data_IF_536857744676
#
_entry.id   IF_536857744676
#
_cell.length_a   1.000
_cell.length_b   1.000
_cell.length_c   1.000
_cell.angle_alpha   90.00
_cell.angle_beta   90.00
_cell.angle_gamma   90.00
#
_symmetry.space_group_name_H-M   'P 1'
#
loop_
_entity.id
_entity.type
_entity.pdbx_description
1 polymer ?
#
# COMPACT_ATOMS: atom_id res chain seq x y z
N UNK A 1 35.98 58.04 26.72
CA UNK A 1 36.63 59.07 25.88
C UNK A 1 36.61 58.49 24.33
N UNK A 2 35.72 58.01 23.62
CA UNK A 2 35.44 58.23 22.31
C UNK A 2 36.38 58.38 21.67
N UNK A 3 35.92 58.08 20.07
CA UNK A 3 35.31 58.13 19.08
C UNK A 3 35.31 57.01 18.53
N UNK A 4 33.77 56.41 17.73
CA UNK A 4 33.13 56.78 16.78
C UNK A 4 33.58 56.09 14.97
N UNK A 5 32.86 55.57 14.61
CA UNK A 5 32.19 55.33 13.37
C UNK A 5 31.12 54.49 12.86
N UNK A 6 30.45 55.05 12.24
CA UNK A 6 29.00 54.97 11.96
C UNK A 6 27.99 53.80 11.31
N UNK A 7 26.94 53.05 11.30
CA UNK A 7 26.71 51.68 10.54
C UNK A 7 26.22 52.72 9.11
N UNK A 8 26.41 51.50 8.12
CA UNK A 8 25.54 51.47 7.22
C UNK A 8 24.31 50.53 7.44
N UNK A 9 23.20 51.36 6.96
CA UNK A 9 22.11 50.88 6.85
C UNK A 9 21.12 50.31 5.36
N UNK A 10 21.43 49.11 5.47
CA UNK A 10 19.89 48.76 4.49
C UNK A 10 18.35 49.29 4.27
N UNK A 11 17.79 49.37 3.35
CA UNK A 11 16.30 50.33 3.41
C UNK A 11 15.76 48.81 3.66
N UNK A 12 14.69 48.96 3.96
CA UNK A 12 13.53 48.54 4.70
C UNK A 12 12.53 48.84 3.07
N UNK A 13 12.42 48.09 2.20
CA UNK A 13 11.46 48.09 1.42
C UNK A 13 9.50 47.78 1.83
N UNK A 14 8.86 48.85 2.15
CA UNK A 14 7.92 48.70 2.39
C UNK A 14 6.68 47.47 1.18
N UNK A 15 5.83 46.90 1.93
CA UNK A 15 5.03 46.30 1.50
C UNK A 15 4.02 47.09 0.11
N UNK A 16 4.22 47.22 -0.83
CA UNK A 16 3.04 47.87 -1.90
C UNK A 16 2.14 46.49 -2.17
N UNK A 17 0.92 46.45 -1.94
CA UNK A 17 -0.71 45.89 -2.34
C UNK A 17 -0.52 46.49 -3.59
N UNK A 18 0.11 45.22 -4.93
CA UNK A 18 -0.91 45.06 -6.21
C UNK A 18 -1.81 44.79 -6.29
N UNK A 19 -2.75 45.71 -6.34
CA UNK A 19 -4.36 45.25 -6.49
C UNK A 19 -4.68 44.77 -7.77
N UNK A 20 -5.40 43.88 -7.75
CA UNK A 20 -6.04 42.76 -8.73
C UNK A 20 -7.13 43.50 -10.46
N UNK A 21 -6.22 44.41 -10.40
CA UNK A 21 -6.63 45.10 -11.61
C UNK A 21 -6.16 45.04 -12.99
N UNK A 22 -4.49 44.66 -12.65
CA UNK A 22 -3.58 45.47 -13.55
C UNK A 22 -3.28 43.92 -14.69
N UNK A 23 -3.89 42.83 -14.20
CA UNK A 23 -3.49 41.44 -14.86
C UNK A 23 -4.53 41.16 -15.94
N UNK A 24 -5.74 41.63 -16.01
CA UNK A 24 -7.07 41.49 -17.04
C UNK A 24 -6.89 41.82 -18.27
N UNK A 25 -6.12 42.82 -18.74
CA UNK A 25 -5.82 43.86 -19.66
C UNK A 25 -5.44 42.96 -20.79
N UNK A 26 -4.56 42.04 -20.80
CA UNK A 26 -3.88 41.50 -21.31
C UNK A 26 -3.82 39.75 -22.40
N UNK A 27 -5.29 39.62 -21.99
CA UNK A 27 -5.99 38.64 -22.31
C UNK A 27 -6.80 38.38 -23.75
N UNK A 28 -7.05 39.52 -24.10
CA UNK A 28 -8.28 40.13 -24.83
C UNK A 28 -7.46 39.92 -26.77
N UNK A 29 -6.43 39.89 -26.99
CA UNK A 29 -5.82 39.94 -28.23
C UNK A 29 -5.32 38.89 -28.45
N UNK A 30 -5.60 37.34 -28.69
CA UNK A 30 -4.93 36.43 -29.56
C UNK A 30 -5.73 35.88 -30.17
N UNK A 31 -6.13 35.87 -31.70
CA UNK A 31 -7.47 35.41 -32.14
C UNK A 31 -6.33 34.60 -33.35
N UNK A 32 -6.20 32.86 -33.37
CA UNK A 32 -5.64 31.83 -34.23
C UNK A 32 -6.97 31.48 -35.11
N UNK A 33 -6.20 31.31 -36.26
CA UNK A 33 -7.06 30.55 -37.35
C UNK A 33 -7.72 29.71 -37.20
N UNK A 34 -8.79 30.15 -38.16
CA UNK A 34 -10.28 28.90 -38.68
C UNK A 34 -9.30 28.10 -39.08
N UNK A 35 -9.56 26.63 -38.73
CA UNK A 35 -9.52 25.29 -39.72
C UNK A 35 -10.85 24.76 -39.58
N UNK A 36 -10.77 25.20 -41.03
CA UNK A 36 -12.19 24.29 -41.73
C UNK A 36 -11.94 22.64 -41.17
N UNK A 37 -12.85 21.49 -41.27
CA UNK A 37 -12.91 20.19 -41.82
C UNK A 37 -14.20 19.46 -41.06
N UNK A 38 -14.90 19.57 -42.29
CA UNK A 38 -16.07 18.03 -41.83
C UNK A 38 -17.31 18.50 -40.98
N UNK A 39 -18.21 18.74 -41.65
CA UNK A 39 -19.60 18.41 -40.95
C UNK A 39 -20.14 17.17 -40.93
N UNK A 40 -19.59 16.47 -40.37
CA UNK A 40 -20.24 14.79 -39.94
C UNK A 40 -21.28 14.62 -39.05
N UNK A 41 -22.42 15.08 -38.93
CA UNK A 41 -23.53 14.45 -38.29
C UNK A 41 -24.06 13.86 -37.43
N UNK A 42 -23.48 13.43 -36.22
CA UNK A 42 -23.35 12.05 -35.51
C UNK A 42 -24.86 12.47 -34.83
N UNK A 43 -25.57 11.19 -34.99
CA UNK A 43 -26.92 11.52 -34.21
C UNK A 43 -26.93 10.61 -32.88
N UNK A 44 -27.54 11.64 -32.23
CA UNK A 44 -28.03 11.38 -30.76
C UNK A 44 -29.06 10.65 -30.89
N UNK A 45 -29.07 9.12 -30.37
CA UNK A 45 -30.02 8.10 -29.99
C UNK A 45 -30.47 8.18 -28.68
N UNK A 46 -31.68 8.47 -28.28
CA UNK A 46 -32.02 8.68 -26.98
C UNK A 46 -33.00 7.36 -26.91
N UNK A 47 -32.49 6.35 -26.41
CA UNK A 47 -33.12 4.99 -25.87
C UNK A 47 -32.80 5.43 -23.92
N UNK A 48 -34.08 6.45 -23.43
CA UNK A 48 -34.51 6.53 -22.15
C UNK A 48 -34.47 5.06 -21.86
N UNK A 49 -34.25 4.58 -21.19
CA UNK A 49 -34.13 3.12 -20.10
C UNK A 49 -33.90 3.77 -18.43
N UNK A 50 -34.70 4.38 -18.14
CA UNK A 50 -34.84 4.70 -16.29
C UNK A 50 -34.99 3.71 -15.48
N UNK A 51 -33.54 3.20 -15.04
CA UNK A 51 -33.12 2.22 -14.20
C UNK A 51 -33.58 2.88 -12.82
N UNK A 52 -34.58 2.21 -12.20
CA UNK A 52 -34.91 2.46 -10.50
C UNK A 52 -33.74 2.53 -9.57
N UNK A 53 -33.76 3.82 -8.87
CA UNK A 53 -32.78 4.03 -7.90
C UNK A 53 -33.08 2.23 -7.00
N UNK A 54 -31.82 1.94 -7.00
CA UNK A 54 -31.77 0.83 -5.94
C UNK A 54 -31.84 1.63 -4.55
N UNK A 55 -32.53 1.11 -3.54
CA UNK A 55 -32.63 1.42 -2.26
C UNK A 55 -30.97 1.84 -1.73
N UNK A 56 -30.61 2.34 -0.85
CA UNK A 56 -29.11 2.02 -0.11
C UNK A 56 -29.13 1.19 0.61
N UNK A 57 -28.06 -0.03 0.36
CA UNK A 57 -27.57 -1.17 1.06
C UNK A 57 -27.30 -0.88 2.15
N UNK A 58 -27.46 -1.30 3.56
CA UNK A 58 -26.60 -1.24 4.96
C UNK A 58 -25.06 -1.64 4.95
N UNK A 59 -24.10 -1.23 4.89
CA UNK A 59 -22.91 -1.69 5.01
C UNK A 59 -23.18 -3.03 6.33
N UNK A 60 -22.07 -3.84 5.08
CA UNK A 60 -22.18 -5.15 6.06
C UNK A 60 -21.39 -5.21 7.12
N UNK A 61 -22.36 -5.01 8.39
CA UNK A 61 -21.75 -5.11 9.46
C UNK A 61 -21.52 -6.53 9.71
N UNK A 62 -20.22 -7.05 10.16
CA UNK A 62 -19.49 -7.92 10.16
C UNK A 62 -20.68 -8.88 10.93
N UNK A 63 -21.43 -10.24 9.69
CA UNK A 63 -22.33 -10.91 10.38
C UNK A 63 -21.37 -12.70 10.55
N UNK A 64 -21.64 -13.36 11.35
CA UNK A 64 -21.10 -14.56 10.93
C UNK A 64 -21.68 -14.69 9.51
N UNK A 65 -21.06 -15.60 8.74
CA UNK A 65 -21.21 -15.72 7.40
C UNK A 65 -22.43 -16.79 6.88
N UNK A 66 -22.99 -16.80 5.92
CA UNK A 66 -24.24 -17.57 5.38
C UNK A 66 -23.44 -19.17 5.52
N UNK A 67 -24.86 -19.84 6.14
CA UNK A 67 -24.22 -21.45 6.04
C UNK A 67 -23.90 -22.32 4.87
N UNK A 68 -24.71 -21.42 3.21
CA UNK A 68 -23.92 -22.36 2.81
C UNK A 68 -22.33 -21.85 2.24
N UNK A 69 -21.33 -21.01 2.40
CA UNK A 69 -19.88 -20.57 2.70
C UNK A 69 -19.41 -21.33 3.88
N UNK A 70 -19.83 -21.57 5.06
CA UNK A 70 -19.51 -22.35 6.33
C UNK A 70 -19.70 -23.94 5.95
N UNK A 71 -20.41 -24.33 5.10
CA UNK A 71 -20.48 -25.71 4.47
C UNK A 71 -19.48 -25.82 3.72
N UNK A 72 -19.29 -24.93 2.60
CA UNK A 72 -18.17 -25.11 1.75
C UNK A 72 -16.63 -24.87 2.21
N UNK A 73 -16.36 -24.39 3.50
CA UNK A 73 -15.27 -24.30 4.60
C UNK A 73 -15.17 -25.70 5.29
N UNK A 74 -16.34 -26.07 5.49
CA UNK A 74 -16.53 -27.47 6.06
C UNK A 74 -16.47 -28.57 5.34
N UNK A 75 -16.46 -28.16 4.13
CA UNK A 75 -15.87 -29.47 3.03
C UNK A 75 -14.14 -29.15 2.67
N UNK A 76 -14.01 -27.89 3.41
CA UNK A 76 -12.42 -27.87 3.12
C UNK A 76 -11.95 -28.51 4.20
N UNK A 77 -12.48 -29.39 5.57
CA UNK A 77 -11.96 -29.89 6.74
C UNK A 77 -11.29 -30.91 6.16
N UNK A 78 -9.96 -31.24 6.59
CA UNK A 78 -8.83 -32.34 6.31
C UNK A 78 -9.77 -33.32 6.93
N UNK A 79 -10.50 -34.37 5.92
CA UNK A 79 -11.40 -35.83 6.52
C UNK A 79 -9.62 -36.48 6.71
N UNK A 80 -9.39 -36.11 8.20
CA UNK A 80 -8.73 -37.73 8.92
C UNK A 80 -7.42 -37.37 8.61
N UNK A 81 -6.99 -37.01 7.57
CA UNK A 81 -5.48 -36.81 7.01
C UNK A 81 -4.79 -35.79 7.68
N UNK A 82 -3.70 -35.60 8.77
CA UNK A 82 -2.92 -34.83 9.29
C UNK A 82 -2.87 -33.93 7.91
N UNK A 83 -3.41 -32.86 8.38
CA UNK A 83 -3.58 -31.44 7.30
C UNK A 83 -1.97 -31.22 7.93
N UNK A 84 -1.34 -31.44 6.53
CA UNK A 84 0.03 -31.09 5.92
C UNK A 84 0.62 -29.70 5.78
N UNK A 85 -0.60 -29.02 5.85
CA UNK A 85 -0.45 -27.37 6.09
C UNK A 85 -0.02 -27.26 7.40
N UNK A 86 0.68 -26.68 7.52
CA UNK A 86 0.90 -25.96 9.05
C UNK A 86 1.80 -23.76 9.30
N UNK A 87 0.45 -23.55 9.73
CA UNK A 87 0.35 -21.98 9.69
C UNK A 87 1.17 -21.47 11.23
N UNK A 88 2.36 -20.73 10.84
CA UNK A 88 2.89 -20.29 12.20
C UNK A 88 3.53 -18.44 11.95
N UNK A 89 3.16 -17.90 13.31
CA UNK A 89 3.51 -16.78 13.78
C UNK A 89 4.84 -16.45 13.90
N UNK A 90 5.07 -15.09 13.49
CA UNK A 90 6.28 -14.56 14.58
C UNK A 90 5.48 -13.88 15.12
N UNK A 91 6.22 -12.76 15.99
CA UNK A 91 5.84 -11.36 17.04
C UNK A 91 5.12 -10.30 16.61
N UNK A 92 5.60 -10.10 15.07
CA UNK A 92 5.47 -8.99 14.25
C UNK A 92 3.65 -8.55 14.33
N UNK A 93 2.89 -9.67 14.10
CA UNK A 93 1.43 -9.23 13.83
C UNK A 93 0.75 -10.75 13.96
N UNK A 94 0.81 -10.85 15.61
CA UNK A 94 -0.11 -12.51 15.36
C UNK A 94 -1.28 -12.34 15.37
N UNK A 95 -2.32 -11.40 15.57
CA UNK A 95 -3.51 -10.97 15.50
C UNK A 95 -4.24 -11.57 14.07
N UNK A 96 -3.34 -11.24 12.87
CA UNK A 96 -3.60 -11.14 11.85
C UNK A 96 -3.21 -13.26 11.18
N UNK A 97 -2.11 -13.51 11.78
CA UNK A 97 -1.76 -15.04 11.60
C UNK A 97 -3.12 -15.43 11.71
N UNK A 98 -3.53 -15.22 13.38
CA UNK A 98 -4.93 -15.44 13.71
C UNK A 98 -6.49 -15.60 13.17
N UNK A 99 -5.96 -14.61 12.49
CA UNK A 99 -7.46 -13.97 11.64
C UNK A 99 -7.43 -15.66 10.43
N UNK A 100 -6.46 -15.60 9.95
CA UNK A 100 -5.64 -16.15 8.80
C UNK A 100 -5.91 -17.80 8.90
N UNK A 101 -5.53 -18.22 10.07
CA UNK A 101 -5.96 -19.51 10.48
C UNK A 101 -7.00 -19.90 11.10
N UNK A 102 -7.83 -18.94 11.28
CA UNK A 102 -9.17 -19.34 11.60
C UNK A 102 -9.89 -19.15 10.32
N UNK A 103 -9.61 -18.57 9.53
CA UNK A 103 -10.69 -18.05 7.86
C UNK A 103 -10.29 -19.54 7.43
N UNK A 104 -8.93 -20.32 7.51
CA UNK A 104 -8.78 -21.40 6.77
C UNK A 104 -9.17 -22.56 7.54
N UNK A 105 -9.54 -22.89 8.91
CA UNK A 105 -10.36 -23.64 10.04
C UNK A 105 -8.96 -24.75 10.18
N UNK A 106 -7.65 -23.75 10.76
CA UNK A 106 -6.80 -24.82 11.32
C UNK A 106 -6.37 -23.79 12.22
N UNK A 107 -5.66 -24.71 13.22
CA UNK A 107 -5.10 -23.78 13.97
C UNK A 107 -3.56 -23.29 14.31
N UNK A 108 -3.35 -21.89 14.78
CA UNK A 108 -2.10 -21.40 14.59
C UNK A 108 -1.18 -22.37 15.33
N UNK A 109 -0.24 -22.54 14.48
CA UNK A 109 1.09 -23.59 15.13
C UNK A 109 1.66 -22.67 16.37
N UNK A 110 2.03 -23.68 17.16
CA UNK A 110 2.79 -23.37 18.63
C UNK A 110 4.10 -23.23 18.64
N UNK A 111 4.87 -22.50 18.61
CA UNK A 111 6.28 -21.51 18.68
C UNK A 111 6.51 -20.72 19.52
N UNK A 112 8.04 -21.18 20.03
CA UNK A 112 8.01 -20.73 21.22
C UNK A 112 9.55 -19.74 21.04
N UNK A 113 9.15 -17.97 21.12
CA UNK A 113 9.78 -17.22 20.20
C UNK A 113 10.76 -16.31 21.94
N UNK A 114 11.51 -16.26 21.98
CA UNK A 114 11.51 -15.32 23.37
C UNK A 114 13.41 -14.52 22.77
N UNK A 115 13.51 -13.53 24.01
CA UNK A 115 14.68 -12.75 23.59
C UNK A 115 15.85 -13.09 24.83
N UNK A 116 17.08 -13.20 24.34
CA UNK A 116 18.24 -13.40 25.15
C UNK A 116 18.36 -12.63 25.81
N UNK A 117 19.17 -12.70 26.77
CA UNK A 117 19.49 -11.42 27.87
C UNK A 117 20.40 -10.10 27.33
N UNK A 118 21.20 -10.64 26.08
CA UNK A 118 21.69 -10.10 24.84
C UNK A 118 21.03 -9.52 24.09
N UNK A 119 19.89 -9.33 23.89
CA UNK A 119 18.93 -9.16 22.53
C UNK A 119 18.58 -10.38 21.71
N UNK A 120 19.52 -11.76 21.34
CA UNK A 120 19.76 -12.49 20.57
C UNK A 120 18.07 -13.32 20.66
N UNK A 121 17.90 -13.18 19.16
CA UNK A 121 16.79 -14.31 19.10
C UNK A 121 16.44 -15.67 19.30
N UNK A 122 15.39 -16.19 20.35
CA UNK A 122 15.16 -17.97 20.08
C UNK A 122 14.13 -18.20 19.44
N UNK A 123 13.87 -19.27 18.86
CA UNK A 123 12.54 -19.80 17.96
C UNK A 123 13.04 -21.42 18.61
N UNK A 124 11.55 -21.63 18.93
CA UNK A 124 11.65 -23.27 18.61
C UNK A 124 10.48 -23.98 18.44
N UNK A 125 10.17 -24.31 17.32
CA UNK A 125 9.23 -25.43 17.14
C UNK A 125 8.30 -26.25 18.12
N UNK A 126 7.13 -25.86 18.70
CA UNK A 126 6.57 -26.87 19.65
C UNK A 126 5.95 -28.39 19.21
N UNK A 127 5.78 -27.96 17.69
CA UNK A 127 5.15 -29.58 17.14
C UNK A 127 6.00 -29.64 15.99
N UNK A 128 6.16 -31.01 15.54
CA UNK A 128 6.65 -31.50 14.24
C UNK A 128 5.82 -30.92 13.06
N UNK A 129 6.90 -30.13 12.42
CA UNK A 129 6.94 -30.07 10.43
C UNK A 129 6.91 -30.51 9.57
N UNK A 130 7.62 -32.33 10.22
CA UNK A 130 8.54 -32.67 8.77
C UNK A 130 7.61 -33.55 8.09
N UNK A 131 7.80 -32.80 6.78
CA UNK A 131 6.75 -33.44 5.27
C UNK A 131 5.87 -32.47 5.35
N UNK A 132 5.57 -31.62 6.21
CA UNK A 132 4.53 -30.05 6.47
C UNK A 132 5.14 -29.60 5.35
N UNK A 133 4.04 -28.80 4.76
CA UNK A 133 3.97 -27.51 4.11
C UNK A 133 3.84 -25.99 5.11
N UNK A 134 4.79 -25.45 5.37
CA UNK A 134 4.94 -24.78 6.55
C UNK A 134 4.62 -23.16 5.81
N UNK A 135 3.56 -22.50 6.50
CA UNK A 135 3.15 -20.97 6.02
C UNK A 135 4.10 -20.03 7.53
N UNK A 136 4.49 -19.50 6.83
CA UNK A 136 5.27 -17.96 7.88
C UNK A 136 4.54 -16.86 7.85
N UNK A 137 3.98 -16.50 8.63
CA UNK A 137 3.45 -15.08 8.44
C UNK A 137 4.06 -14.35 9.72
N UNK A 138 4.76 -13.62 8.58
CA UNK A 138 5.51 -12.64 9.39
C UNK A 138 6.12 -11.05 8.86
N UNK A 139 5.18 -9.96 8.99
CA UNK A 139 5.60 -8.94 8.66
C UNK A 139 6.87 -8.12 8.75
N UNK A 140 7.26 -7.43 8.49
CA UNK A 140 8.67 -6.91 8.24
C UNK A 140 8.38 -5.50 8.81
N UNK A 141 7.42 -5.20 9.71
CA UNK A 141 7.39 -4.24 9.74
C UNK A 141 8.29 -3.60 11.27
N UNK A 142 7.93 -2.49 11.54
CA UNK A 142 9.05 -1.84 12.74
C UNK A 142 8.62 -2.77 13.89
N UNK A 143 9.72 -2.73 14.96
CA UNK A 143 11.13 -2.76 14.35
C UNK A 143 11.63 -3.59 13.64
N UNK A 144 12.04 -3.29 12.09
CA UNK A 144 12.31 -4.06 10.64
C UNK A 144 12.98 -4.83 10.65
N UNK A 145 14.69 -4.74 11.57
CA UNK A 145 15.54 -5.62 11.30
C UNK A 145 15.72 -6.64 12.73
N UNK A 146 14.51 -6.78 13.61
CA UNK A 146 14.43 -7.84 14.26
C UNK A 146 13.35 -8.50 14.12
N UNK A 147 12.58 -8.18 13.51
CA UNK A 147 11.52 -8.92 12.91
C UNK A 147 11.54 -9.67 11.20
N UNK A 148 12.71 -9.31 10.69
CA UNK A 148 13.27 -9.84 9.14
C UNK A 148 14.22 -11.09 10.07
N UNK A 149 15.23 -10.71 11.07
CA UNK A 149 15.77 -11.75 11.89
C UNK A 149 14.72 -12.94 12.60
N UNK A 150 14.39 -12.13 12.87
CA UNK A 150 13.26 -13.33 13.70
C UNK A 150 12.46 -14.33 12.60
N UNK A 151 11.92 -13.55 11.45
CA UNK A 151 11.46 -14.80 10.34
C UNK A 151 12.50 -15.67 9.88
N UNK A 152 14.23 -14.99 9.85
CA UNK A 152 14.91 -16.17 9.02
C UNK A 152 15.26 -17.19 10.30
N UNK A 153 15.64 -16.23 11.38
CA UNK A 153 15.71 -18.02 12.55
C UNK A 153 14.09 -19.07 12.32
N UNK A 154 13.09 -18.14 12.40
CA UNK A 154 12.10 -19.34 11.88
C UNK A 154 12.32 -19.95 10.65
N UNK A 155 12.88 -19.37 9.84
CA UNK A 155 12.83 -20.20 8.30
C UNK A 155 13.78 -21.31 8.48
N UNK A 156 15.20 -21.08 9.22
CA UNK A 156 15.88 -22.29 9.40
C UNK A 156 15.51 -23.08 10.44
N UNK A 157 14.75 -22.56 11.42
CA UNK A 157 14.29 -23.60 12.15
C UNK A 157 13.14 -24.98 11.52
N UNK A 158 12.59 -23.56 11.15
CA UNK A 158 11.56 -25.27 10.00
C UNK A 158 12.21 -26.28 9.06
N UNK A 159 13.78 -25.45 8.49
CA UNK A 159 14.16 -26.20 7.49
C UNK A 159 15.06 -27.18 7.90
N UNK A 160 15.43 -27.38 9.14
CA UNK A 160 16.31 -28.00 9.88
C UNK A 160 15.52 -29.15 10.14
N UNK A 161 14.17 -28.54 10.80
CA UNK A 161 13.08 -29.63 11.54
C UNK A 161 12.07 -30.37 10.10
N UNK A 162 13.16 -30.33 8.97
CA UNK A 162 12.74 -31.29 7.59
C UNK A 162 11.16 -30.58 7.02
N UNK A 163 10.46 -29.31 7.00
CA UNK A 163 9.47 -28.91 6.50
C UNK A 163 9.97 -29.65 4.83
N UNK A 164 8.62 -30.03 4.21
CA UNK A 164 8.38 -30.08 2.90
C UNK A 164 8.65 -29.17 2.11
N UNK A 165 8.18 -27.96 2.45
CA UNK A 165 8.15 -26.44 2.12
C UNK A 165 7.85 -25.47 2.91
N UNK A 166 8.31 -24.34 2.61
CA UNK A 166 8.63 -22.94 3.30
C UNK A 166 7.90 -22.08 2.55
N UNK A 167 6.86 -21.67 2.60
CA UNK A 167 5.91 -20.57 2.29
C UNK A 167 6.24 -19.20 3.38
N UNK A 168 6.76 -18.20 2.54
CA UNK A 168 6.77 -17.21 3.62
C UNK A 168 5.66 -16.09 3.38
N UNK A 169 4.84 -15.64 4.29
CA UNK A 169 3.64 -14.84 4.14
C UNK A 169 4.27 -13.12 4.87
N UNK A 170 4.42 -12.21 3.97
CA UNK A 170 5.19 -10.96 4.07
C UNK A 170 3.76 -9.96 3.96
N UNK A 171 3.07 -9.54 4.55
CA UNK A 171 1.65 -8.81 4.40
C UNK A 171 2.59 -7.43 4.32
N UNK A 172 3.77 -7.12 4.62
CA UNK A 172 4.65 -6.04 4.36
C UNK A 172 5.95 -6.24 4.32
N UNK A 173 6.40 -5.63 3.39
CA UNK A 173 7.73 -6.32 2.88
C UNK A 173 8.36 -4.80 3.21
N UNK A 174 9.42 -4.58 4.34
CA UNK A 174 9.77 -3.97 5.20
C UNK A 174 11.31 -3.96 4.17
N UNK A 175 11.96 -2.31 3.68
CA UNK A 175 12.93 -2.08 2.69
C UNK A 175 12.72 -2.08 1.45
N UNK A 176 11.35 -2.20 1.08
CA UNK A 176 10.50 -2.42 -0.17
C UNK A 176 10.72 -0.59 -0.97
N UNK A 177 11.21 0.41 -0.30
CA UNK A 177 11.43 1.52 -0.87
C UNK A 177 12.96 1.87 -1.62
N UNK A 178 14.24 0.78 -1.01
CA UNK A 178 15.49 0.63 -1.37
C UNK A 178 15.95 -0.39 -2.41
N UNK A 179 15.03 -0.17 -3.68
CA UNK A 179 14.79 -0.87 -4.66
C UNK A 179 15.83 -0.60 -5.66
N UNK A 180 16.51 0.41 -5.75
CA UNK A 180 16.78 1.21 -6.73
C UNK A 180 18.04 2.14 -6.13
N UNK A 181 18.89 1.94 -6.88
CA UNK A 181 20.15 3.21 -6.53
C UNK A 181 19.95 4.49 -7.24
N UNK A 182 19.50 4.94 -6.00
CA UNK A 182 19.23 6.94 -6.76
C UNK A 182 20.05 7.70 -7.08
N UNK A 183 21.25 7.50 -6.17
CA UNK A 183 22.99 8.10 -6.48
C UNK A 183 23.81 6.95 -6.28
N UNK A 184 24.53 7.19 -6.68
CA UNK A 184 25.61 6.58 -6.68
C UNK A 184 26.66 5.86 -5.29
N UNK A 185 26.92 4.38 -4.79
CA UNK A 185 27.03 3.84 -4.29
C UNK A 185 26.27 3.71 -3.26
N UNK A 186 24.99 3.69 -3.34
CA UNK A 186 23.94 3.24 -2.33
C UNK A 186 23.92 1.52 -2.42
N UNK A 187 23.16 0.98 -1.43
CA UNK A 187 22.66 0.01 -1.16
C UNK A 187 21.21 -0.25 -1.63
N UNK A 188 21.09 -1.57 -2.68
CA UNK A 188 19.96 -2.00 -2.81
C UNK A 188 19.08 -3.06 -1.86
N UNK A 189 18.82 -2.68 -0.40
CA UNK A 189 18.33 -3.32 0.51
C UNK A 189 17.16 -4.03 0.13
N UNK A 190 16.23 -3.96 -0.18
CA UNK A 190 15.03 -4.80 -0.97
C UNK A 190 15.78 -5.81 -1.97
N UNK A 191 16.65 -5.78 -2.45
CA UNK A 191 17.07 -7.13 -2.98
C UNK A 191 18.16 -8.20 -1.85
N UNK A 192 18.71 -7.16 -1.21
CA UNK A 192 19.45 -7.65 -0.02
C UNK A 192 18.47 -8.95 0.57
N UNK A 193 17.25 -8.31 0.94
CA UNK A 193 16.52 -9.09 1.93
C UNK A 193 15.82 -10.01 0.81
N UNK A 194 15.71 -9.75 0.01
CA UNK A 194 15.33 -10.95 -0.84
C UNK A 194 16.19 -11.74 -1.07
N UNK A 195 17.30 -11.70 -1.61
CA UNK A 195 18.61 -12.26 -1.55
C UNK A 195 18.80 -13.68 0.21
N UNK A 196 18.56 -12.65 1.09
CA UNK A 196 18.53 -13.55 2.33
C UNK A 196 17.46 -14.62 2.80
N UNK A 197 16.21 -14.14 2.13
CA UNK A 197 14.82 -14.80 2.54
C UNK A 197 15.24 -16.06 1.35
N UNK A 198 16.00 -16.21 0.90
CA UNK A 198 16.32 -17.08 -0.38
C UNK A 198 17.25 -17.94 0.04
N UNK A 199 18.36 -17.36 0.46
CA UNK A 199 19.46 -18.21 0.93
C UNK A 199 18.95 -18.77 2.60
N UNK A 200 18.35 -18.14 3.31
CA UNK A 200 17.61 -18.86 4.74
C UNK A 200 16.82 -20.40 4.17
N UNK A 201 16.27 -20.57 2.94
CA UNK A 201 15.54 -21.85 2.52
C UNK A 201 14.00 -21.36 2.59
N UNK A 202 13.71 -20.19 2.08
CA UNK A 202 12.32 -20.24 1.39
C UNK A 202 12.12 -20.68 0.20
N UNK A 203 10.77 -21.26 -0.06
CA UNK A 203 10.63 -21.84 -1.27
C UNK A 203 9.56 -20.73 -1.70
N UNK A 204 9.07 -20.26 -1.37
CA UNK A 204 7.82 -19.19 -2.07
C UNK A 204 7.69 -18.28 -0.72
N UNK A 205 7.57 -16.88 -1.90
CA UNK A 205 7.01 -15.60 -0.75
C UNK A 205 5.80 -15.25 -1.43
N UNK A 206 5.12 -14.61 -0.48
CA UNK A 206 3.48 -14.23 -0.99
C UNK A 206 3.90 -12.88 -0.32
N UNK A 207 3.26 -11.75 -0.95
CA UNK A 207 3.60 -10.27 -0.38
C UNK A 207 2.49 -9.37 -0.83
N UNK A 208 1.50 -8.44 -0.07
CA UNK A 208 0.82 -7.52 -0.37
C UNK A 208 1.48 -6.48 -0.99
N UNK A 209 0.83 -5.67 -2.18
CA UNK A 209 0.97 -4.49 -2.82
C UNK A 209 2.30 -4.11 -2.16
N UNK A 210 3.73 -4.91 -3.09
CA UNK A 210 4.39 -4.02 -2.78
C UNK A 210 5.18 -3.18 -3.59
N UNK A 211 5.87 -1.79 -2.73
CA UNK A 211 6.13 -0.83 -2.72
C UNK A 211 6.38 -0.20 -4.51
N UNK A 212 7.07 -1.22 -5.15
CA UNK A 212 7.74 -1.41 -6.57
C UNK A 212 7.81 -2.69 -7.23
N UNK A 213 6.60 -2.77 -7.92
CA UNK A 213 6.66 -4.13 -8.89
C UNK A 213 7.45 -4.86 -9.45
N UNK A 214 8.36 -4.17 -9.54
CA UNK A 214 9.93 -4.24 -10.36
C UNK A 214 10.68 -5.55 -9.66
N UNK A 215 10.62 -5.11 -7.96
CA UNK A 215 10.90 -5.88 -6.75
C UNK A 215 10.87 -6.86 -6.79
N UNK A 216 9.67 -7.39 -7.45
CA UNK A 216 9.46 -9.16 -7.62
C UNK A 216 10.54 -9.59 -8.43
N UNK A 217 10.81 -8.91 -9.54
CA UNK A 217 11.98 -9.86 -9.98
C UNK A 217 13.67 -10.00 -9.16
N UNK A 218 13.46 -9.14 -7.46
CA UNK A 218 14.69 -9.78 -7.44
C UNK A 218 14.80 -11.17 -6.57
N UNK A 219 13.56 -11.64 -6.56
CA UNK A 219 13.43 -13.29 -5.65
C UNK A 219 13.83 -14.12 -6.64
N UNK A 220 14.32 -15.33 -6.13
CA UNK A 220 14.81 -16.30 -7.45
C UNK A 220 13.94 -17.14 -7.26
N UNK A 221 13.18 -17.22 -5.95
CA UNK A 221 11.89 -17.92 -5.78
C UNK A 221 10.79 -17.53 -6.43
N UNK A 222 9.79 -18.76 -6.51
CA UNK A 222 8.19 -18.15 -7.11
C UNK A 222 7.35 -17.30 -6.08
N UNK A 223 6.75 -15.71 -6.63
CA UNK A 223 6.64 -14.77 -5.20
C UNK A 223 5.33 -14.40 -6.12
N UNK A 224 4.19 -14.42 -5.10
CA UNK A 224 2.78 -14.17 -5.47
C UNK A 224 2.41 -12.72 -4.47
N UNK A 225 1.68 -11.99 -5.57
CA UNK A 225 2.22 -10.74 -5.03
C UNK A 225 0.22 -10.63 -5.37
N UNK A 226 -0.06 -10.05 -3.79
CA UNK A 226 -1.36 -10.39 -3.65
C UNK A 226 -2.03 -8.35 -3.62
N UNK A 227 -3.25 -7.79 -4.33
CA UNK A 227 -3.76 -6.64 -4.32
C UNK A 227 -4.88 -6.46 -3.34
N UNK A 228 -4.49 -5.67 -1.99
CA UNK A 228 -5.28 -5.09 -1.31
C UNK A 228 -6.42 -3.94 -1.77
N UNK A 229 -6.18 -3.71 -2.97
CA UNK A 229 -7.29 -2.78 -3.92
C UNK A 229 -8.63 -3.25 -4.16
N UNK A 230 -8.95 -4.60 -4.26
CA UNK A 230 -10.56 -5.11 -4.31
C UNK A 230 -11.08 -5.09 -2.56
N UNK A 231 -10.16 -5.25 -1.55
CA UNK A 231 -10.81 -5.52 -0.59
C UNK A 231 -11.39 -3.84 0.34
N UNK A 232 -10.54 -3.01 -0.55
CA UNK A 232 -10.46 -1.75 -0.52
C UNK A 232 -11.98 -1.00 -1.03
N UNK A 233 -12.15 -0.86 -2.15
CA UNK A 233 -13.04 -0.93 -3.40
C UNK A 233 -14.16 -1.20 -2.75
N UNK A 234 -15.04 -2.37 -2.53
CA UNK A 234 -15.82 -3.28 -1.75
C UNK A 234 -15.97 -2.33 -0.47
N UNK A 235 -14.97 -2.01 0.43
CA UNK A 235 -15.47 -1.08 1.73
C UNK A 235 -16.09 0.14 1.32
N UNK A 236 -15.02 0.88 0.28
CA UNK A 236 -15.94 1.38 -0.20
C UNK A 236 -17.43 1.96 -0.77
N UNK A 237 -17.63 1.25 -1.75
CA UNK A 237 -19.05 0.79 -2.38
C UNK A 237 -19.68 0.60 -1.23
N UNK A 238 -19.49 -0.02 -0.09
CA UNK A 238 -20.54 -0.38 1.29
C UNK A 238 -20.85 0.95 1.74
N UNK A 239 -20.40 2.00 1.51
CA UNK A 239 -20.40 3.65 2.17
C UNK A 239 -21.05 4.27 1.13
N UNK A 240 -22.26 4.73 1.86
CA UNK A 240 -22.89 6.35 0.74
C UNK A 240 -21.68 7.20 0.94
N UNK A 241 -20.95 7.18 -0.10
CA UNK A 241 -20.35 8.19 -1.10
C UNK A 241 -21.03 9.39 -1.49
N UNK A 242 -20.49 10.37 -1.69
CA UNK A 242 -21.38 11.57 -2.17
C UNK A 242 -21.24 11.00 -3.71
N UNK A 243 -21.91 11.57 -4.78
CA UNK A 243 -21.57 11.43 -6.13
C UNK A 243 -20.42 12.26 -6.64
N UNK A 244 -19.98 13.34 -6.18
CA UNK A 244 -19.10 14.17 -6.14
C UNK A 244 -17.99 13.61 -5.34
N UNK A 245 -17.42 12.15 -5.95
CA UNK A 245 -16.08 11.71 -5.46
C UNK A 245 -15.04 11.91 -6.31
N UNK A 246 -13.53 12.43 -6.00
CA UNK A 246 -12.82 12.61 -6.46
C UNK A 246 -11.35 11.33 -5.88
N UNK A 247 -10.60 10.99 -6.61
CA UNK A 247 -9.93 9.95 -5.90
C UNK A 247 -8.70 10.67 -6.59
N UNK A 248 -7.42 10.57 -4.87
CA UNK A 248 -6.39 11.90 -5.10
C UNK A 248 -4.91 11.29 -4.76
N UNK A 249 -4.25 10.99 -5.74
CA UNK A 249 -2.82 10.63 -5.75
C UNK A 249 -2.08 11.51 -4.52
N UNK A 250 -1.70 11.52 -3.43
CA UNK A 250 -0.70 11.81 -2.59
C UNK A 250 0.77 12.88 -3.37
N UNK A 251 1.19 12.39 -3.86
CA UNK A 251 2.52 12.18 -5.23
C UNK A 251 2.03 11.78 -6.24
N UNK A 252 3.46 12.00 -7.49
CA UNK A 252 3.46 12.15 -8.54
C UNK A 252 3.64 9.97 -8.43
N UNK A 253 4.41 9.34 -7.48
CA UNK A 253 4.68 8.03 -7.70
C UNK A 253 3.41 7.36 -7.34
N UNK A 254 2.31 7.76 -6.86
CA UNK A 254 0.96 6.88 -6.55
C UNK A 254 -0.31 7.19 -7.77
N UNK A 255 0.21 7.87 -8.67
CA UNK A 255 -0.63 7.90 -9.88
C UNK A 255 -1.34 6.76 -10.80
N UNK A 256 -0.89 5.89 -11.10
CA UNK A 256 -0.80 5.06 -11.71
C UNK A 256 -1.92 3.85 -11.22
N UNK A 257 -1.84 3.47 -9.27
CA UNK A 257 -2.33 3.50 -8.40
C UNK A 257 -3.84 3.97 -8.43
N UNK A 258 -3.79 5.46 -7.87
CA UNK A 258 -5.25 6.11 -7.71
C UNK A 258 -5.62 6.34 -8.96
N UNK A 259 -5.01 5.99 -10.30
CA UNK A 259 -5.80 5.77 -11.68
C UNK A 259 -6.58 4.54 -11.54
N UNK A 260 -6.03 3.90 -11.16
CA UNK A 260 -6.61 2.11 -10.75
C UNK A 260 -7.93 1.85 -9.90
N UNK A 261 -7.90 2.77 -9.20
CA UNK A 261 -8.81 3.26 -8.09
C UNK A 261 -10.12 3.94 -8.87
N UNK A 262 -9.90 5.08 -9.29
CA UNK A 262 -10.54 5.49 -10.31
C UNK A 262 -11.44 5.48 -11.02
N UNK A 263 -10.82 4.35 -11.81
CA UNK A 263 -11.14 3.60 -12.94
C UNK A 263 -12.84 2.59 -12.63
N UNK A 264 -11.87 1.84 -11.23
CA UNK A 264 -13.08 1.25 -10.71
C UNK A 264 -14.58 1.76 -10.07
N UNK A 265 -14.18 3.15 -9.35
CA UNK A 265 -15.12 4.26 -8.77
C UNK A 265 -15.77 4.54 -9.87
N UNK A 266 -16.39 3.84 -11.15
CA UNK A 266 -17.20 5.11 -12.03
C UNK A 266 -16.51 5.69 -12.85
N UNK A 267 -15.42 5.76 -13.24
CA UNK A 267 -14.39 6.04 -13.51
C UNK A 267 -14.21 7.97 -13.08
N UNK A 268 -14.20 8.15 -12.03
CA UNK A 268 -14.42 8.94 -10.89
C UNK A 268 -13.01 10.30 -10.92
N UNK A 269 -12.97 11.62 -11.42
CA UNK A 269 -12.06 12.37 -11.05
C UNK A 269 -10.65 12.02 -11.00
N UNK A 270 -9.59 12.26 -11.28
CA UNK A 270 -8.27 11.86 -10.28
C UNK A 270 -7.68 12.98 -10.35
N UNK A 271 -7.05 13.90 -8.99
CA UNK A 271 -6.56 15.12 -9.09
C UNK A 271 -4.98 14.18 -8.65
N UNK A 272 -4.09 14.90 -8.52
CA UNK A 272 -2.85 14.76 -8.35
C UNK A 272 -1.85 15.90 -7.40
N UNK A 273 -1.36 15.43 -6.48
CA UNK A 273 -0.54 16.47 -5.68
C UNK A 273 1.38 16.50 -5.61
N UNK A 274 1.26 17.63 -6.55
CA UNK A 274 2.66 17.83 -6.80
C UNK A 274 4.08 18.29 -6.11
N UNK A 275 4.03 17.47 -4.87
CA UNK A 275 4.91 17.99 -4.31
C UNK A 275 6.74 17.99 -4.22
N UNK A 276 6.84 19.45 -4.01
CA UNK A 276 8.55 19.26 -5.03
C UNK A 276 9.27 19.72 -3.24
N UNK A 277 10.21 19.06 -3.63
CA UNK A 277 11.10 19.00 -2.35
C UNK A 277 12.97 19.30 -2.62
N UNK A 278 13.32 20.28 -1.79
CA UNK A 278 14.31 20.68 -1.76
C UNK A 278 14.94 20.11 -1.08
N UNK A 279 14.72 19.08 0.20
CA UNK A 279 15.84 18.43 0.59
C UNK A 279 15.29 17.22 1.17
N UNK A 280 16.06 15.99 1.44
CA UNK A 280 16.05 14.96 2.21
C UNK A 280 15.11 15.46 3.39
N UNK A 281 13.43 14.68 3.90
CA UNK A 281 12.79 14.78 5.39
C UNK A 281 12.11 16.81 5.36
N UNK A 282 12.18 17.34 4.14
CA UNK A 282 12.21 18.89 4.16
C UNK A 282 11.09 18.76 2.61
N UNK A 283 9.98 19.34 3.06
CA UNK A 283 9.07 19.17 1.73
C UNK A 283 7.76 20.34 1.91
N UNK A 284 7.90 21.37 1.01
CA UNK A 284 6.94 22.21 0.68
C UNK A 284 5.90 21.54 -0.12
N UNK A 285 4.76 21.23 0.32
CA UNK A 285 3.88 21.21 -0.65
C UNK A 285 3.14 22.30 -1.56
N UNK A 286 4.06 22.25 -2.88
CA UNK A 286 3.39 22.94 -3.92
C UNK A 286 1.99 22.60 -3.95
N UNK A 287 0.57 23.59 -4.08
CA UNK A 287 -0.81 22.87 -4.06
C UNK A 287 -0.91 23.30 -5.39
N UNK A 288 -0.34 22.69 -6.64
CA UNK A 288 -1.02 22.93 -8.14
C UNK A 288 -2.72 22.55 -8.16
N UNK A 289 -3.26 22.98 -8.25
CA UNK A 289 -5.06 23.24 -7.85
C UNK A 289 -4.99 23.52 -9.53
N UNK A 290 -5.19 22.31 -10.38
CA UNK A 290 -5.90 22.58 -11.60
C UNK A 290 -7.45 23.11 -10.84
N UNK A 291 -7.97 24.36 -11.11
CA UNK A 291 -8.89 25.35 -10.65
C UNK A 291 -10.16 24.25 -10.89
N UNK A 292 -11.04 23.60 -9.86
CA UNK A 292 -11.90 22.78 -9.97
C UNK A 292 -12.81 23.50 -8.94
N UNK A 293 -13.63 24.46 -8.78
CA UNK A 293 -14.61 25.16 -7.92
C UNK A 293 -15.43 24.46 -7.14
N UNK A 294 -15.31 24.35 -5.92
CA UNK A 294 -16.79 24.02 -4.69
C UNK A 294 -16.54 22.37 -4.78
N UNK A 295 -15.80 21.72 -4.78
CA UNK A 295 -15.95 20.24 -3.89
C UNK A 295 -15.35 20.37 -2.75
N UNK A 296 -16.09 19.54 -1.64
CA UNK A 296 -15.79 19.09 -0.56
C UNK A 296 -14.95 17.60 -0.52
N UNK A 297 -13.74 17.77 -0.38
CA UNK A 297 -12.52 17.32 -0.17
C UNK A 297 -13.27 16.00 0.86
N UNK A 298 -12.78 14.50 0.51
CA UNK A 298 -12.76 13.63 1.32
C UNK A 298 -11.60 12.91 1.10
N UNK A 299 -10.47 13.71 2.37
CA UNK A 299 -8.94 13.03 1.79
C UNK A 299 -8.83 11.83 2.13
N UNK A 300 -9.03 10.80 1.68
CA UNK A 300 -8.60 9.82 1.72
C UNK A 300 -7.43 9.28 1.37
N UNK A 301 -6.24 10.22 1.90
CA UNK A 301 -4.88 10.08 1.77
C UNK A 301 -4.45 8.51 2.17
N UNK A 302 -4.82 7.36 0.97
CA UNK A 302 -3.70 6.43 0.97
C UNK A 302 -2.28 6.70 1.09
N UNK A 303 -1.67 6.57 2.02
CA UNK A 303 -0.69 6.42 2.40
C UNK A 303 -0.27 5.25 2.57
N UNK A 304 -0.47 3.96 2.31
CA UNK A 304 -0.61 2.60 1.94
C UNK A 304 1.20 1.74 3.10
N UNK A 305 1.75 2.91 3.34
CA UNK A 305 3.20 2.59 3.12
C UNK A 305 3.57 3.51 5.08
N UNK A 306 2.88 3.85 5.39
CA UNK A 306 2.93 4.79 6.87
C UNK A 306 2.16 4.48 7.93
N UNK A 307 0.83 3.86 7.61
CA UNK A 307 0.15 4.16 8.54
C UNK A 307 -0.50 2.23 8.55
N UNK A 308 0.33 1.39 8.45
CA UNK A 308 -0.46 -0.05 9.34
C UNK A 308 0.63 -0.41 10.11
N UNK A 309 0.77 0.09 11.09
CA UNK A 309 1.16 -0.18 12.56
C UNK A 309 -0.20 -0.30 13.16
N UNK A 310 -0.54 -1.71 13.04
CA UNK A 310 -1.59 -1.85 13.57
C UNK A 310 -0.97 -2.43 15.29
#
# INVERSE_FOLDING_TARGET
MAAASSPSSSPFISSRRLSCAAFRAAASRVRSPRCMLGSEQVRVVEEGKRMGVAEPRRPPVWTPREPAQEARLAALRPDGRDSRMKIFSGTANRPLAQEIASYLGVDLGKVLIKRFADGEIYVQLQESVRGCDVFLVQPTCSPVNENLMELFVMIDACRRASARSITVVIPYFGYARADRKAQGREAITAKLSANLLTEAGSDRVIVCDIHSTQALGYFDIPVDHIHGQPVILDYLASKTISKDLVVVSPDVGGVVRARAFAKKLSDAPLAIVDKRRQGHNMSEVGTNFLEFDQLQFCSYTYTFQYNFVL
#
